data_IF_685125543253
#
_entry.id   IF_685125543253
#
_cell.length_a   1.000
_cell.length_b   1.000
_cell.length_c   1.000
_cell.angle_alpha   90.00
_cell.angle_beta   90.00
_cell.angle_gamma   90.00
#
_symmetry.space_group_name_H-M   'P 1'
#
loop_
_entity.id
_entity.type
_entity.pdbx_description
1 polymer ?
#
# COMPACT_ATOMS: atom_id res chain seq x y z
N UNK A 1 4.72 -18.28 -23.34
CA UNK A 1 4.53 -16.96 -23.07
C UNK A 1 4.09 -16.91 -22.07
N UNK A 2 5.05 -16.34 -20.77
CA UNK A 2 5.07 -16.67 -19.30
C UNK A 2 3.54 -15.40 -18.96
N UNK A 3 2.74 -15.96 -18.11
CA UNK A 3 1.43 -15.07 -17.58
C UNK A 3 1.69 -13.39 -17.52
N UNK A 4 1.23 -12.55 -17.83
CA UNK A 4 1.30 -11.09 -17.31
C UNK A 4 0.79 -11.19 -15.93
N UNK A 5 1.50 -11.01 -15.58
CA UNK A 5 1.66 -11.08 -13.83
C UNK A 5 -0.04 -9.43 -13.78
N UNK A 6 -0.89 -9.71 -12.90
CA UNK A 6 -1.21 -8.55 -12.88
C UNK A 6 -1.54 -7.91 -11.68
N UNK A 7 -1.96 -6.63 -11.54
CA UNK A 7 -2.55 -5.91 -9.81
C UNK A 7 -3.12 -6.96 -8.90
N UNK A 8 -4.17 -7.46 -9.56
CA UNK A 8 -4.78 -8.52 -8.88
C UNK A 8 -4.63 -9.24 -7.88
N UNK A 9 -3.35 -10.57 -8.97
CA UNK A 9 -2.64 -11.19 -8.01
C UNK A 9 -1.80 -10.72 -6.86
N UNK A 10 -0.69 -9.36 -7.01
CA UNK A 10 -0.64 -8.89 -6.11
C UNK A 10 -1.28 -8.76 -4.90
N UNK A 11 -2.03 -8.16 -5.00
CA UNK A 11 -3.11 -7.41 -3.83
C UNK A 11 -3.70 -8.99 -3.15
N UNK A 12 -4.12 -10.16 -3.84
CA UNK A 12 -4.70 -11.07 -3.49
C UNK A 12 -3.62 -11.82 -2.57
N UNK A 13 -2.16 -11.86 -2.73
CA UNK A 13 -1.26 -12.09 -2.30
C UNK A 13 -0.81 -11.22 -0.65
N UNK A 14 -1.19 -10.32 -0.90
CA UNK A 14 -1.29 -9.31 0.81
C UNK A 14 -1.59 -10.21 1.89
N UNK A 15 -0.29 -10.19 2.69
CA UNK A 15 -0.53 -10.47 4.18
C UNK A 15 -0.04 -9.56 4.93
N UNK A 16 -1.18 -9.09 5.93
CA UNK A 16 -0.82 -8.05 6.74
C UNK A 16 -0.38 -8.33 8.12
N UNK A 17 -0.04 -9.69 8.02
CA UNK A 17 0.53 -9.83 9.47
C UNK A 17 2.35 -9.88 9.10
N UNK A 18 3.04 -9.85 8.08
CA UNK A 18 3.61 -9.47 7.18
C UNK A 18 3.94 -8.34 6.90
N UNK A 19 3.56 -7.51 6.98
CA UNK A 19 3.67 -6.38 6.73
C UNK A 19 4.09 -5.18 7.68
N UNK A 20 4.86 -4.35 7.59
CA UNK A 20 5.07 -3.11 8.42
C UNK A 20 5.70 -1.79 7.82
N UNK A 21 5.42 -1.10 8.27
CA UNK A 21 5.55 0.21 8.18
C UNK A 21 5.25 1.97 9.07
N UNK A 22 5.81 3.02 8.28
CA UNK A 22 6.00 3.92 9.39
C UNK A 22 5.27 4.87 8.68
N UNK A 23 4.82 5.75 9.31
CA UNK A 23 3.78 6.96 9.02
C UNK A 23 4.09 8.37 9.28
N UNK A 24 6.01 8.37 10.07
CA UNK A 24 6.64 9.28 10.25
C UNK A 24 7.70 9.21 8.98
N UNK A 25 8.49 11.04 8.98
CA UNK A 25 7.83 11.86 9.59
C UNK A 25 6.38 12.39 8.14
N UNK A 26 5.84 13.31 8.85
CA UNK A 26 4.51 13.55 8.48
C UNK A 26 4.90 14.49 7.10
N UNK A 27 4.48 14.31 6.00
CA UNK A 27 4.30 14.87 4.74
C UNK A 27 5.28 13.53 3.87
N UNK A 28 6.15 13.20 4.36
CA UNK A 28 6.74 12.17 3.64
C UNK A 28 6.19 10.36 3.22
N UNK A 29 6.27 10.16 2.13
CA UNK A 29 5.96 8.59 1.54
C UNK A 29 6.89 7.70 2.42
N UNK A 30 6.71 6.64 2.51
CA UNK A 30 7.10 5.67 3.25
C UNK A 30 6.86 4.22 3.16
N UNK A 31 7.39 3.46 1.97
CA UNK A 31 7.03 2.10 2.20
C UNK A 31 6.87 0.96 3.13
N UNK A 32 5.72 0.36 2.77
CA UNK A 32 5.36 -1.16 3.04
C UNK A 32 6.51 -2.23 3.01
N UNK A 33 6.97 -2.50 4.20
CA UNK A 33 8.11 -3.66 4.04
C UNK A 33 6.70 -5.04 4.01
N UNK A 34 7.33 -6.08 3.25
CA UNK A 34 6.34 -7.20 3.88
C UNK A 34 5.40 -7.25 2.92
N UNK A 35 5.14 -6.60 2.12
CA UNK A 35 3.98 -6.06 1.33
C UNK A 35 3.92 -7.58 -0.53
N UNK A 36 4.65 -8.06 -0.12
CA UNK A 36 5.24 -9.64 -1.03
C UNK A 36 5.65 -8.71 -2.47
N UNK A 37 6.24 -7.45 -2.73
CA UNK A 37 6.39 -6.73 -3.58
C UNK A 37 7.96 -7.60 -4.40
N UNK A 38 8.93 -8.29 -3.55
CA UNK A 38 9.88 -9.29 -3.91
C UNK A 38 9.59 -10.27 -5.19
N UNK A 39 8.12 -10.72 -5.02
CA UNK A 39 7.93 -11.81 -5.67
C UNK A 39 7.40 -11.27 -7.19
N UNK A 40 6.96 -9.82 -7.10
CA UNK A 40 7.18 -9.24 -7.71
C UNK A 40 7.92 -8.26 -8.91
N UNK A 41 8.79 -8.32 -8.63
CA UNK A 41 10.16 -7.55 -8.83
C UNK A 41 10.49 -6.53 -8.40
N UNK A 42 9.58 -6.03 -7.62
CA UNK A 42 9.29 -4.11 -7.60
C UNK A 42 8.16 -3.75 -8.23
N UNK A 43 7.83 -4.50 -8.97
CA UNK A 43 6.52 -3.69 -9.94
C UNK A 43 5.69 -3.12 -9.51
N UNK A 44 5.06 -3.84 -8.23
CA UNK A 44 4.13 -3.35 -7.44
C UNK A 44 4.71 -2.94 -6.04
N UNK A 45 4.10 -1.69 -5.09
CA UNK A 45 4.71 -1.84 -3.82
C UNK A 45 3.84 -0.43 -2.94
N UNK A 46 3.37 -1.05 -1.75
CA UNK A 46 2.53 0.12 -1.09
C UNK A 46 3.53 0.95 -0.35
N UNK A 47 2.71 2.04 -0.42
CA UNK A 47 3.32 3.44 0.62
C UNK A 47 2.27 3.73 1.46
N UNK A 48 2.93 4.48 2.78
CA UNK A 48 2.38 4.85 3.70
C UNK A 48 2.69 6.50 3.83
N UNK A 49 1.67 7.22 4.44
CA UNK A 49 2.23 8.75 4.76
C UNK A 49 1.66 9.87 5.66
N UNK A 50 1.67 10.12 6.97
CA UNK A 50 0.75 10.87 7.18
C UNK A 50 1.01 12.66 6.99
N UNK A 51 -0.48 13.37 7.15
CA UNK A 51 -0.29 14.79 6.70
C UNK A 51 0.15 15.18 7.90
N UNK A 52 0.90 16.78 7.60
CA UNK A 52 1.04 17.72 8.35
C UNK A 52 0.12 18.68 8.50
N UNK A 53 -1.05 18.42 8.09
CA UNK A 53 -2.43 19.26 8.44
C UNK A 53 -3.02 18.57 9.98
N UNK A 54 -3.82 19.62 10.44
CA UNK A 54 -4.56 19.79 11.81
C UNK A 54 -5.87 19.82 11.37
N UNK A 55 -6.85 18.39 11.70
CA UNK A 55 -6.49 17.06 12.41
C UNK A 55 -5.25 16.44 10.92
N UNK A 56 -4.03 15.62 11.65
CA UNK A 56 -3.43 14.80 10.57
C UNK A 56 -4.41 13.61 9.77
N UNK A 57 -3.65 13.27 9.20
CA UNK A 57 -4.47 12.42 8.23
C UNK A 57 -3.71 11.40 7.60
N UNK A 58 -4.02 10.13 7.32
CA UNK A 58 -3.41 8.55 6.95
C UNK A 58 -3.63 8.94 5.82
N UNK A 59 -2.41 8.35 5.04
CA UNK A 59 -2.31 8.19 3.70
C UNK A 59 -1.87 6.64 2.81
N UNK A 60 -2.36 6.03 2.34
CA UNK A 60 -2.05 4.99 1.05
C UNK A 60 -2.11 5.11 0.34
N UNK A 61 -1.11 4.53 -0.62
CA UNK A 61 -1.21 4.58 -2.17
C UNK A 61 -0.94 3.31 -2.34
N UNK A 62 -0.96 2.60 -3.63
CA UNK A 62 -0.56 1.51 -4.42
C UNK A 62 0.22 2.04 -5.37
N UNK A 63 0.95 1.95 -5.35
CA UNK A 63 2.11 1.92 -6.99
C UNK A 63 2.72 0.91 -8.25
N UNK A 64 2.36 1.24 -9.15
CA UNK A 64 2.73 -0.14 -10.51
C UNK A 64 3.74 0.98 -11.10
N UNK A 65 5.20 0.57 -11.09
CA UNK A 65 5.83 0.99 -12.15
C UNK A 65 6.35 2.91 -12.26
N UNK A 66 6.27 3.13 -10.47
CA UNK A 66 6.40 4.54 -10.11
C UNK A 66 5.16 5.36 -10.46
N UNK A 67 4.16 4.99 -10.98
CA UNK A 67 3.02 5.46 -11.01
C UNK A 67 1.35 5.02 -9.82
N UNK A 68 1.12 6.03 -8.63
CA UNK A 68 0.37 5.62 -7.78
C UNK A 68 -1.21 5.27 -8.74
N UNK A 69 -1.50 3.72 -8.64
CA UNK A 69 -2.82 3.29 -9.18
C UNK A 69 -4.42 3.30 -8.28
N UNK A 70 -3.66 3.57 -6.96
CA UNK A 70 -4.46 3.84 -6.28
C UNK A 70 -4.71 4.53 -4.80
N UNK A 71 -5.23 5.52 -4.32
CA UNK A 71 -4.83 6.42 -3.23
C UNK A 71 -5.93 5.91 -2.32
N UNK A 72 -6.17 5.62 -1.11
CA UNK A 72 -6.42 6.23 0.23
C UNK A 72 -6.03 6.59 1.24
N UNK A 73 -7.17 8.08 1.53
CA UNK A 73 -7.11 8.41 3.25
C UNK A 73 -7.51 8.24 3.92
N UNK A 74 -7.61 8.32 5.19
CA UNK A 74 -8.48 7.61 6.25
C UNK A 74 -8.03 8.71 7.57
N UNK A 75 -8.89 8.90 8.35
CA UNK A 75 -9.04 10.25 9.64
C UNK A 75 -8.25 9.77 10.66
N UNK A 76 -8.18 7.83 11.13
CA UNK A 76 -6.97 8.00 11.99
C UNK A 76 -6.20 6.90 11.64
N UNK A 77 -5.31 6.59 12.02
CA UNK A 77 -4.41 5.08 11.88
C UNK A 77 -5.18 4.01 11.87
N UNK A 78 -4.86 3.29 9.94
CA UNK A 78 -5.33 2.54 9.94
C UNK A 78 -4.88 1.19 10.22
N UNK A 79 -5.00 0.09 10.78
CA UNK A 79 -4.53 -1.38 10.43
C UNK A 79 -3.60 -1.81 9.11
N UNK A 80 -2.94 -2.61 9.35
CA UNK A 80 -2.84 -2.90 7.89
C UNK A 80 -3.72 -4.36 7.94
N UNK A 81 -4.62 -4.79 8.21
CA UNK A 81 -5.51 -5.90 7.85
C UNK A 81 -6.50 -4.71 7.30
N UNK A 82 -7.05 -3.60 7.50
CA UNK A 82 -7.91 -2.92 7.28
C UNK A 82 -7.39 -2.34 5.50
N UNK A 83 -6.01 -1.64 5.47
CA UNK A 83 -5.49 -1.60 4.20
C UNK A 83 -5.72 -2.78 3.09
N UNK A 84 -5.55 -3.99 3.73
CA UNK A 84 -5.37 -5.02 2.83
C UNK A 84 -6.70 -5.14 2.19
N UNK A 85 -7.53 -5.03 3.28
CA UNK A 85 -8.89 -5.85 2.98
C UNK A 85 -9.56 -4.23 2.03
N UNK A 86 -9.09 -3.09 2.08
CA UNK A 86 -9.42 -1.91 1.04
C UNK A 86 -9.29 -1.94 -0.20
N UNK A 87 -7.90 -2.52 -0.15
CA UNK A 87 -6.66 -2.22 -1.67
C UNK A 87 -7.10 -3.51 -2.44
N UNK A 88 -7.61 -4.50 -1.85
CA UNK A 88 -8.45 -6.19 -2.70
C UNK A 88 -9.95 -5.54 -3.04
N UNK A 89 -10.29 -5.23 -2.03
CA UNK A 89 -11.71 -4.60 -2.52
C UNK A 89 -11.81 -3.57 -3.92
N UNK A 90 -10.75 -2.80 -4.00
CA UNK A 90 -10.31 -1.83 -4.80
C UNK A 90 -10.18 -3.00 -6.06
N UNK A 91 -8.85 -3.37 -6.21
CA UNK A 91 -8.01 -3.79 -7.12
C UNK A 91 -7.97 -5.51 -6.98
N UNK A 92 -8.58 -6.08 -6.66
CA UNK A 92 -8.59 -7.62 -6.52
C UNK A 92 -9.22 -8.57 -7.21
#
# INVERSE_FOLDING_TARGET
MGKKQKVSDYVKNLDPKKMTGNWAPAGTWRRIHGDTKSSTGGKWHMETMTTSTQPAKYKVKLVEDAAAIWTKEYDSEPTFETIVEDVQAAKG
#
